data_IF_921863915936
#
_entry.id   IF_921863915936
#
_cell.length_a   1.000
_cell.length_b   1.000
_cell.length_c   1.000
_cell.angle_alpha   90.00
_cell.angle_beta   90.00
_cell.angle_gamma   90.00
#
_symmetry.space_group_name_H-M   'P 1'
#
loop_
_entity.id
_entity.type
_entity.pdbx_description
1 polymer ?
#
# COMPACT_ATOMS: atom_id res chain seq x y z
N UNK A 1 0.38 -13.94 -13.92
CA UNK A 1 1.39 -13.30 -12.89
C UNK A 1 3.29 -13.35 -13.74
N UNK A 2 2.92 -12.16 -13.71
CA UNK A 2 3.84 -11.25 -14.28
C UNK A 2 4.94 -10.27 -13.79
N UNK A 3 5.64 -9.71 -13.86
CA UNK A 3 5.94 -8.53 -13.01
C UNK A 3 6.01 -7.53 -14.13
N UNK A 4 5.26 -6.38 -13.38
CA UNK A 4 5.08 -5.47 -14.28
C UNK A 4 6.07 -3.72 -14.22
N UNK A 5 5.55 -3.14 -14.72
CA UNK A 5 6.04 -2.42 -15.03
C UNK A 5 6.16 -1.10 -13.92
N UNK A 6 7.06 -0.57 -13.22
CA UNK A 6 6.95 0.14 -12.10
C UNK A 6 5.91 1.42 -12.49
N UNK A 7 5.42 2.60 -12.15
CA UNK A 7 5.06 3.75 -12.60
C UNK A 7 5.92 4.60 -11.92
N UNK A 8 6.82 5.38 -12.34
CA UNK A 8 7.34 7.09 -11.97
C UNK A 8 6.88 7.53 -10.63
N UNK A 9 7.57 7.88 -9.71
CA UNK A 9 7.84 8.59 -8.85
C UNK A 9 6.77 9.81 -9.15
N UNK A 10 6.91 10.44 -10.17
CA UNK A 10 6.42 11.92 -10.47
C UNK A 10 5.24 11.95 -11.53
N UNK A 11 4.87 10.78 -12.25
CA UNK A 11 3.69 10.49 -12.48
C UNK A 11 2.27 11.04 -11.87
N UNK A 12 1.32 11.46 -12.46
CA UNK A 12 0.47 12.43 -11.99
C UNK A 12 -0.27 11.22 -11.46
N UNK A 13 -0.49 10.34 -12.13
CA UNK A 13 -1.43 9.23 -11.57
C UNK A 13 -1.26 8.44 -10.07
N UNK A 14 -0.09 8.89 -9.29
CA UNK A 14 -0.07 8.95 -7.94
C UNK A 14 -1.00 10.24 -7.51
N UNK A 15 -1.47 11.05 -7.81
CA UNK A 15 -2.56 11.96 -7.44
C UNK A 15 -3.68 11.77 -7.60
N UNK A 16 -3.75 10.42 -7.89
CA UNK A 16 -5.60 10.23 -7.95
C UNK A 16 -5.76 9.28 -7.51
N UNK A 17 -7.15 9.41 -6.92
CA UNK A 17 -7.73 8.51 -6.06
C UNK A 17 -8.32 7.19 -7.27
N UNK A 18 -7.42 6.14 -6.07
CA UNK A 18 -8.04 4.79 -7.04
C UNK A 18 -9.53 4.15 -6.66
N UNK A 19 -10.13 3.85 -7.48
CA UNK A 19 -11.61 3.41 -7.76
C UNK A 19 -11.85 1.82 -7.02
N UNK A 20 -12.86 1.89 -5.98
CA UNK A 20 -13.33 0.60 -5.43
C UNK A 20 -13.50 -0.78 -6.32
N UNK A 21 -12.89 -1.45 -6.11
CA UNK A 21 -13.02 -2.93 -6.71
C UNK A 21 -14.68 -3.59 -6.34
N UNK A 22 -15.24 -3.85 -7.38
CA UNK A 22 -16.95 -3.94 -7.41
C UNK A 22 -16.63 -5.48 -7.74
N UNK A 23 -15.39 -6.25 -8.55
CA UNK A 23 -15.90 -7.72 -9.10
C UNK A 23 -14.49 -8.35 -8.61
N UNK A 24 -14.84 -9.42 -8.11
CA UNK A 24 -13.77 -10.32 -7.35
C UNK A 24 -13.61 -11.26 -8.39
N UNK A 25 -12.97 -10.84 -9.01
CA UNK A 25 -12.75 -11.94 -10.39
C UNK A 25 -10.96 -12.91 -10.70
N UNK A 26 -10.70 -13.17 -11.42
CA UNK A 26 -9.55 -13.66 -12.33
C UNK A 26 -9.05 -12.55 -12.60
N UNK A 27 -9.49 -11.30 -12.82
CA UNK A 27 -8.38 -10.17 -13.25
C UNK A 27 -8.09 -9.46 -12.20
N UNK A 28 -8.94 -9.64 -10.68
CA UNK A 28 -8.27 -9.10 -9.77
C UNK A 28 -7.19 -9.98 -9.19
N UNK A 29 -7.71 -11.47 -9.44
CA UNK A 29 -6.58 -12.10 -9.02
C UNK A 29 -4.87 -12.10 -9.51
N UNK A 30 -5.15 -11.97 -10.87
CA UNK A 30 -4.13 -11.63 -11.71
C UNK A 30 -3.17 -10.63 -11.11
N UNK A 31 -3.94 -9.21 -11.06
CA UNK A 31 -3.59 -8.07 -10.44
C UNK A 31 -2.63 -8.30 -9.36
N UNK A 32 -3.34 -8.92 -8.40
CA UNK A 32 -2.93 -9.68 -7.07
C UNK A 32 -1.30 -10.36 -6.99
N UNK A 33 -1.40 -10.86 -8.28
CA UNK A 33 0.02 -12.18 -8.15
C UNK A 33 0.84 -11.00 -8.74
N UNK A 34 0.30 -10.44 -9.77
CA UNK A 34 1.52 -9.47 -10.74
C UNK A 34 2.35 -8.71 -9.53
N UNK A 35 1.34 -7.94 -8.57
CA UNK A 35 1.91 -6.77 -7.84
C UNK A 35 2.77 -7.68 -7.43
N UNK A 36 2.40 -8.95 -6.39
CA UNK A 36 3.38 -9.54 -5.69
C UNK A 36 4.69 -9.92 -6.46
N UNK A 37 4.58 -10.14 -7.50
CA UNK A 37 5.93 -10.52 -8.37
C UNK A 37 7.14 -9.07 -8.60
N UNK A 38 6.36 -8.01 -8.55
CA UNK A 38 6.96 -6.92 -9.04
C UNK A 38 7.27 -6.95 -7.58
N UNK A 39 6.56 -6.49 -6.90
CA UNK A 39 6.90 -6.11 -5.60
C UNK A 39 8.16 -6.61 -4.68
N UNK A 40 8.00 -8.15 -4.93
CA UNK A 40 9.18 -9.18 -4.71
C UNK A 40 10.72 -8.60 -5.47
N UNK A 41 10.32 -8.76 -6.44
CA UNK A 41 11.24 -7.84 -7.84
C UNK A 41 11.95 -6.59 -7.59
N UNK A 42 11.41 -5.74 -6.83
CA UNK A 42 11.53 -4.55 -6.14
C UNK A 42 12.38 -4.33 -4.96
N UNK A 43 12.11 -5.74 -4.08
CA UNK A 43 12.77 -5.80 -2.42
C UNK A 43 11.98 -4.82 -1.87
N UNK A 44 10.75 -4.46 -2.30
CA UNK A 44 10.11 -3.78 -1.49
C UNK A 44 8.94 -4.92 -0.57
N UNK A 45 8.53 -3.98 0.49
CA UNK A 45 7.36 -4.38 1.34
C UNK A 45 5.73 -4.19 1.43
N UNK A 46 5.42 -3.11 0.50
CA UNK A 46 4.10 -2.94 0.34
C UNK A 46 3.90 -2.07 -1.32
N UNK A 47 3.11 -2.69 -1.82
CA UNK A 47 2.30 -2.04 -3.08
C UNK A 47 1.21 -1.75 -3.07
N UNK A 48 0.48 -0.63 -3.39
CA UNK A 48 -0.80 -0.27 -3.94
C UNK A 48 -1.21 -0.60 -5.49
N UNK A 49 -2.04 -0.44 -5.94
CA UNK A 49 -2.40 -1.17 -7.38
C UNK A 49 -1.49 -0.14 -8.40
N UNK A 50 -1.94 1.14 -8.04
CA UNK A 50 -1.23 2.36 -8.40
C UNK A 50 0.00 2.68 -8.71
N UNK A 51 1.12 1.66 -8.20
CA UNK A 51 2.24 1.81 -8.22
C UNK A 51 2.66 0.40 -9.76
N UNK A 52 1.63 -0.31 -10.13
CA UNK A 52 1.35 -0.55 -11.81
C UNK A 52 1.09 -0.39 -12.64
N UNK A 53 0.33 1.30 -12.12
CA UNK A 53 -0.16 2.23 -13.15
C UNK A 53 -1.77 1.72 -13.52
N UNK A 54 -1.96 1.04 -12.00
CA UNK A 54 -4.17 0.37 -12.05
C UNK A 54 -4.46 1.41 -10.78
N UNK A 55 -5.69 2.12 -11.13
CA UNK A 55 -6.10 3.11 -10.15
C UNK A 55 -7.03 1.50 -9.57
N UNK A 56 -7.21 1.03 -8.94
CA UNK A 56 -7.71 0.09 -8.11
C UNK A 56 -7.47 0.40 -6.84
N UNK A 57 -8.69 -0.05 -5.69
CA UNK A 57 -8.31 -0.27 -4.16
C UNK A 57 -7.82 -1.48 -4.40
N UNK A 58 -6.68 -1.95 -4.39
CA UNK A 58 -6.17 -3.05 -3.55
C UNK A 58 -4.61 -2.99 -3.08
N UNK A 59 -3.87 -3.53 -2.16
CA UNK A 59 -2.97 -3.29 -1.75
C UNK A 59 -2.11 -4.93 -1.20
N UNK A 60 -1.25 -4.94 -1.50
CA UNK A 60 -0.42 -6.03 -0.95
C UNK A 60 0.62 -5.71 -0.16
N UNK A 61 1.14 -6.24 0.67
CA UNK A 61 2.06 -6.40 1.90
C UNK A 61 2.65 -7.54 2.15
N UNK A 62 3.67 -7.71 1.69
CA UNK A 62 4.56 -8.80 2.09
C UNK A 62 5.36 -8.84 3.61
N UNK A 63 5.05 -9.98 4.25
CA UNK A 63 5.70 -10.42 5.29
C UNK A 63 6.37 -11.35 5.36
N UNK A 64 7.09 -12.06 6.78
CA UNK A 64 7.99 -13.44 6.94
C UNK A 64 6.79 -14.28 6.89
N UNK A 65 5.65 -14.08 6.91
CA UNK A 65 4.88 -15.80 6.90
C UNK A 65 4.18 -15.79 5.42
N UNK A 66 4.27 -14.40 4.46
CA UNK A 66 3.58 -14.79 3.20
C UNK A 66 3.48 -13.38 3.28
N UNK A 67 1.74 -13.47 2.52
CA UNK A 67 1.24 -11.59 1.83
C UNK A 67 0.47 -11.76 2.47
N UNK A 68 -0.26 -10.47 2.64
CA UNK A 68 -1.55 -9.86 3.36
C UNK A 68 -2.20 -8.95 1.90
N UNK A 69 -3.03 -9.36 1.56
CA UNK A 69 -4.12 -8.69 0.76
C UNK A 69 -5.25 -8.18 1.20
N UNK A 70 -5.39 -6.78 0.56
CA UNK A 70 -6.13 -6.23 1.27
C UNK A 70 -7.21 -5.21 -0.16
N UNK A 71 -8.71 -5.44 -0.30
CA UNK A 71 -9.12 -4.56 -1.39
C UNK A 71 -10.08 -3.63 -0.47
N UNK A 72 -10.35 -2.76 -1.05
CA UNK A 72 -11.09 -1.89 -0.34
C UNK A 72 -10.65 -1.34 1.07
N UNK A 73 -9.52 -1.38 1.44
CA UNK A 73 -8.97 -1.22 2.72
C UNK A 73 -9.35 0.14 3.38
N UNK A 74 -9.61 0.90 4.70
CA UNK A 74 -9.84 1.84 5.17
C UNK A 74 -9.17 1.64 6.71
N UNK A 75 -8.52 2.57 7.23
CA UNK A 75 -8.39 2.45 8.43
C UNK A 75 -9.59 2.93 9.53
N UNK A 76 -9.79 1.59 10.45
CA UNK A 76 -11.16 2.06 11.21
C UNK A 76 -10.84 2.27 12.95
N UNK A 77 -9.73 2.13 12.91
CA UNK A 77 -8.78 2.37 14.14
C UNK A 77 -7.40 2.47 14.20
N UNK A 78 -7.41 3.47 15.01
CA UNK A 78 -5.31 4.16 14.83
C UNK A 78 -4.92 4.58 16.93
N UNK A 79 -3.99 4.04 17.05
CA UNK A 79 -3.87 4.20 18.41
C UNK A 79 -3.14 6.24 18.29
N UNK A 80 -3.42 6.69 19.71
CA UNK A 80 -3.00 7.57 19.89
C UNK A 80 -1.61 7.69 19.82
N UNK A 81 -1.08 7.07 20.41
CA UNK A 81 0.28 7.13 20.60
C UNK A 81 0.89 6.92 18.65
N UNK A 82 2.15 7.45 18.61
CA UNK A 82 2.64 7.45 17.29
C UNK A 82 3.78 7.44 17.73
N UNK A 83 4.45 6.99 15.87
CA UNK A 83 5.67 6.35 16.01
C UNK A 83 6.68 7.50 14.66
N UNK A 84 7.89 7.77 14.68
CA UNK A 84 8.57 8.37 13.78
C UNK A 84 9.43 7.16 12.72
N UNK A 85 8.92 6.82 11.44
CA UNK A 85 10.05 5.84 10.80
C UNK A 85 10.53 6.19 9.33
N UNK A 86 11.64 5.46 9.16
CA UNK A 86 12.28 6.19 7.51
C UNK A 86 10.91 5.63 6.38
N UNK A 87 10.31 5.99 5.40
CA UNK A 87 9.65 5.71 4.81
C UNK A 87 10.65 6.18 2.95
N UNK A 88 10.02 5.26 2.23
CA UNK A 88 10.93 5.38 1.30
C UNK A 88 9.55 4.62 -0.19
N UNK A 89 9.55 4.56 -1.01
CA UNK A 89 8.86 3.96 -2.22
C UNK A 89 9.46 2.98 -3.34
N UNK A 90 9.22 2.04 -3.91
CA UNK A 90 9.19 1.31 -4.75
C UNK A 90 9.49 1.71 -6.22
N UNK A 91 8.77 2.74 -6.09
CA UNK A 91 8.73 3.67 -7.31
C UNK A 91 9.88 4.10 -7.89
N UNK A 92 10.46 4.26 -8.93
CA UNK A 92 11.53 5.08 -9.13
C UNK A 92 11.49 6.24 -9.18
N UNK A 93 12.55 7.17 -8.61
CA UNK A 93 12.75 8.15 -8.56
C UNK A 93 12.50 9.00 -7.02
N UNK A 94 11.46 8.45 -6.08
CA UNK A 94 10.75 7.95 -5.12
C UNK A 94 11.60 9.13 -4.14
N UNK A 95 11.52 9.63 -3.16
CA UNK A 95 12.43 10.34 -2.24
C UNK A 95 12.56 9.55 -1.04
N UNK A 96 13.27 9.74 -0.18
CA UNK A 96 13.24 9.28 1.61
C UNK A 96 12.93 9.73 2.52
N UNK A 97 11.99 9.74 3.74
CA UNK A 97 12.28 10.54 4.80
C UNK A 97 11.72 9.65 5.95
N UNK A 98 11.48 11.06 7.31
CA UNK A 98 10.76 10.51 8.20
C UNK A 98 9.49 10.86 8.34
N UNK A 99 8.78 9.90 8.46
CA UNK A 99 7.25 10.35 8.46
C UNK A 99 6.57 9.88 10.18
N UNK A 100 5.84 10.57 10.93
CA UNK A 100 5.13 10.22 11.71
C UNK A 100 3.76 9.99 11.34
N UNK A 101 3.79 8.54 11.86
CA UNK A 101 2.76 7.72 12.06
C UNK A 101 1.97 6.98 13.06
N UNK A 102 0.71 6.62 13.28
CA UNK A 102 0.14 5.89 14.70
C UNK A 102 1.26 4.60 15.02
N UNK A 103 1.04 4.58 16.45
CA UNK A 103 1.82 3.24 16.44
C UNK A 103 1.24 1.84 16.14
N UNK A 104 0.22 2.12 16.22
CA UNK A 104 -1.09 0.49 15.60
C UNK A 104 -2.10 1.08 14.89
N UNK A 105 -2.48 0.21 14.38
CA UNK A 105 -3.94 0.71 13.38
C UNK A 105 -4.24 -0.67 13.00
N UNK A 106 -5.50 -0.73 13.26
CA UNK A 106 -6.22 -1.70 12.71
C UNK A 106 -7.49 -1.26 11.48
N UNK A 107 -7.40 -2.12 10.52
CA UNK A 107 -7.71 -2.04 8.68
C UNK A 107 -8.89 -2.82 8.54
N UNK A 108 -9.94 -2.14 7.92
CA UNK A 108 -11.12 -3.42 7.80
C UNK A 108 -10.91 -3.28 6.54
N UNK A 109 -11.19 -4.77 5.57
CA UNK A 109 -11.02 -4.35 3.60
C UNK A 109 -11.58 -5.52 3.49
N UNK A 110 -11.91 -6.11 2.03
CA UNK A 110 -11.80 -7.57 2.00
C UNK A 110 -10.94 -8.13 1.08
N UNK A 111 -10.89 -9.63 1.31
CA UNK A 111 -10.24 -10.57 0.67
C UNK A 111 -10.15 -10.71 -0.71
N UNK A 112 -9.55 -11.24 -1.61
CA UNK A 112 -9.64 -11.67 -2.90
C UNK A 112 -11.36 -12.36 -3.53
N UNK A 113 -11.60 -12.89 -2.53
CA UNK A 113 -13.13 -13.18 -2.67
C UNK A 113 -14.29 -12.82 -2.40
N UNK A 114 -14.10 -11.10 -2.18
CA UNK A 114 -14.86 -10.40 -1.21
C UNK A 114 -16.12 -10.46 -0.16
N UNK A 115 -14.44 -11.55 0.67
CA UNK A 115 -15.34 -11.79 2.11
C UNK A 115 -14.24 -10.83 3.10
N UNK A 116 -15.19 -9.69 4.05
CA UNK A 116 -14.79 -9.23 5.15
C UNK A 116 -13.71 -9.56 6.23
N UNK A 117 -12.43 -8.96 6.37
CA UNK A 117 -11.23 -9.00 6.89
C UNK A 117 -10.92 -7.66 7.64
N UNK A 118 -10.46 -8.04 8.39
CA UNK A 118 -9.45 -7.24 9.70
C UNK A 118 -8.33 -7.45 9.74
N UNK A 119 -7.19 -6.46 9.52
CA UNK A 119 -6.04 -6.64 9.94
C UNK A 119 -5.41 -5.73 11.18
N UNK A 120 -4.80 -6.07 12.14
CA UNK A 120 -4.20 -4.86 12.56
C UNK A 120 -2.66 -5.03 12.83
N UNK A 121 -2.13 -3.94 12.98
CA UNK A 121 -0.48 -3.66 12.51
C UNK A 121 0.09 -2.53 13.69
N UNK A 122 0.98 -3.37 14.01
CA UNK A 122 2.06 -2.39 14.92
C UNK A 122 3.58 -1.74 14.07
N UNK A 123 3.88 -0.98 14.54
CA UNK A 123 5.37 -0.88 14.40
C UNK A 123 5.34 -0.39 12.32
N UNK A 124 6.18 -1.37 11.99
CA UNK A 124 6.54 -0.87 10.26
C UNK A 124 5.31 -1.46 9.82
N UNK A 125 4.82 -2.63 10.15
CA UNK A 125 3.22 -3.09 9.17
C UNK A 125 2.32 -1.93 9.70
N UNK A 126 2.27 -1.30 10.83
CA UNK A 126 0.96 0.25 10.81
C UNK A 126 1.46 0.97 9.92
N UNK A 127 2.61 1.06 9.25
CA UNK A 127 3.25 2.65 9.00
C UNK A 127 2.99 2.25 7.62
N UNK A 128 2.69 0.79 7.31
CA UNK A 128 3.24 0.25 5.44
C UNK A 128 1.69 0.26 5.49
N UNK A 129 0.90 0.20 6.29
CA UNK A 129 -0.88 0.47 6.18
C UNK A 129 -1.17 1.58 5.95
N UNK A 130 -0.52 2.55 6.61
CA UNK A 130 -1.06 3.56 6.47
C UNK A 130 -0.41 4.19 5.05
N UNK A 131 1.04 4.07 4.83
CA UNK A 131 1.49 4.55 3.28
C UNK A 131 0.75 3.79 2.33
N UNK A 132 0.25 2.54 2.35
CA UNK A 132 -0.14 1.93 0.89
C UNK A 132 -1.85 2.82 1.16
N UNK A 133 -2.28 2.92 2.07
CA UNK A 133 -4.10 2.83 2.45
C UNK A 133 -4.20 4.48 1.56
N UNK A 134 -3.08 5.44 1.82
CA UNK A 134 -2.98 6.90 1.36
C UNK A 134 -2.53 6.97 -0.06
N UNK A 135 -1.82 6.28 -1.01
CA UNK A 135 -1.74 6.20 -2.19
C UNK A 135 -3.12 5.64 -3.22
N UNK A 136 -3.82 4.98 -2.29
CA UNK A 136 -5.18 5.01 -2.97
C UNK A 136 -5.69 5.93 -2.66
N UNK A 137 -5.68 7.04 -2.04
CA UNK A 137 -6.52 8.34 -1.75
C UNK A 137 -5.70 9.69 -2.91
N UNK A 138 -4.24 8.89 -3.51
CA UNK A 138 -3.70 9.87 -4.01
C UNK A 138 -3.11 10.79 -2.90
N UNK A 139 -2.58 10.74 -1.96
CA UNK A 139 -1.82 11.30 -0.40
C UNK A 139 -0.70 10.32 -0.80
N UNK A 140 0.68 10.76 -1.05
CA UNK A 140 1.83 10.80 -0.92
C UNK A 140 2.68 11.23 0.56
N UNK A 141 3.59 9.88 0.77
CA UNK A 141 4.14 9.78 1.98
C UNK A 141 4.97 10.98 2.30
N UNK A 142 5.60 11.38 1.08
CA UNK A 142 6.30 12.80 0.68
C UNK A 142 5.95 14.33 0.93
N UNK A 143 4.90 13.92 1.20
CA UNK A 143 4.01 15.06 1.72
C UNK A 143 4.10 15.74 3.28
N UNK A 144 3.99 14.15 4.07
CA UNK A 144 4.12 14.25 5.24
C UNK A 144 5.35 13.70 6.08
N UNK A 145 6.60 13.89 5.14
CA UNK A 145 7.85 13.98 5.56
C UNK A 145 8.64 15.25 6.29
N UNK A 146 8.87 14.93 7.79
CA UNK A 146 8.96 16.10 9.11
C UNK A 146 10.50 16.37 9.07
N UNK A 147 11.20 15.21 8.22
CA UNK A 147 12.37 15.00 8.91
C UNK A 147 13.40 14.48 8.01
N UNK A 148 14.50 15.04 6.60
CA UNK A 148 14.60 14.48 5.25
C UNK A 148 15.95 13.55 6.38
N UNK A 149 16.50 12.75 5.35
CA UNK A 149 17.43 11.69 5.78
C UNK A 149 19.08 12.61 5.86
#
# INVERSE_FOLDING_TARGET
MAIRNLTNWHDPIFRKKSRAVETFDERLWTLLYDMKDTLKRANGYGCAAVHVGILRRAVVIIEADGAIELINPSIVDASAETQKMLEGSIAPGAPQGYVTRPARVTVSAYDRHGNPITATGEGFLAATFCHEIDHLDGILFADKITEPI
#
